data_IF_318154293703
#
_entry.id   IF_318154293703
#
_cell.length_a   1.000
_cell.length_b   1.000
_cell.length_c   1.000
_cell.angle_alpha   90.00
_cell.angle_beta   90.00
_cell.angle_gamma   90.00
#
_symmetry.space_group_name_H-M   'P 1'
#
loop_
_entity.id
_entity.type
_entity.pdbx_description
1 polymer ?
#
# COMPACT_ATOMS: atom_id res chain seq x y z
N UNK A 1 -29.21 13.82 28.90
CA UNK A 1 -30.40 14.21 27.37
C UNK A 1 -28.76 14.24 26.86
N UNK A 2 -27.77 13.57 26.74
CA UNK A 2 -26.26 13.65 26.34
C UNK A 2 -26.84 13.26 24.20
N UNK A 3 -25.91 14.18 23.68
CA UNK A 3 -26.20 14.92 22.02
C UNK A 3 -26.57 13.65 21.29
N UNK A 4 -27.46 13.49 20.70
CA UNK A 4 -27.75 13.03 19.19
C UNK A 4 -26.46 13.49 17.98
N UNK A 5 -26.04 14.49 18.49
CA UNK A 5 -24.93 15.17 17.60
C UNK A 5 -23.63 14.55 17.50
N UNK A 6 -23.32 13.56 18.78
CA UNK A 6 -22.34 12.46 18.99
C UNK A 6 -22.42 11.41 17.58
N UNK A 7 -23.44 10.89 17.54
CA UNK A 7 -23.85 10.01 17.12
C UNK A 7 -23.94 10.38 15.07
N UNK A 8 -24.52 11.51 14.87
CA UNK A 8 -24.52 12.16 13.68
C UNK A 8 -23.17 12.43 13.36
N UNK A 9 -22.42 12.91 13.51
CA UNK A 9 -20.74 13.12 13.23
C UNK A 9 -20.29 11.63 13.34
N UNK A 10 -20.63 10.61 14.34
CA UNK A 10 -20.10 9.44 13.76
C UNK A 10 -20.10 8.86 12.80
N UNK A 11 -21.27 9.29 12.39
CA UNK A 11 -22.34 8.74 10.72
C UNK A 11 -21.87 9.28 9.36
N UNK A 12 -21.13 10.47 9.54
CA UNK A 12 -20.65 11.21 8.57
C UNK A 12 -19.00 11.40 8.07
N UNK A 13 -18.09 11.00 9.27
CA UNK A 13 -16.66 10.50 8.81
C UNK A 13 -17.07 8.86 9.03
N UNK A 14 -17.10 8.55 7.72
CA UNK A 14 -15.94 7.52 7.36
C UNK A 14 -14.58 7.00 6.97
N UNK A 15 -14.07 6.84 8.55
CA UNK A 15 -12.67 6.90 8.70
C UNK A 15 -12.28 5.49 7.75
N UNK A 16 -12.10 6.20 6.73
CA UNK A 16 -10.94 5.06 5.88
C UNK A 16 -9.61 5.88 5.92
N UNK A 17 -8.58 4.91 6.51
CA UNK A 17 -7.41 4.93 6.37
C UNK A 17 -6.50 4.57 5.07
N UNK A 18 -5.71 5.31 4.45
CA UNK A 18 -4.83 4.64 3.38
C UNK A 18 -3.62 4.42 3.80
N UNK A 19 -2.71 3.36 3.60
CA UNK A 19 -1.69 2.90 4.02
C UNK A 19 -0.91 2.98 2.60
N UNK A 20 0.24 3.40 2.44
CA UNK A 20 1.36 3.05 1.73
C UNK A 20 2.25 2.42 2.15
N UNK A 21 2.77 1.72 0.92
CA UNK A 21 3.59 0.47 1.58
C UNK A 21 4.38 0.94 0.13
N UNK A 22 5.89 1.26 0.54
CA UNK A 22 7.42 1.42 -0.31
C UNK A 22 8.00 0.21 -0.06
N UNK A 23 7.88 -0.27 -1.25
CA UNK A 23 8.80 -1.48 -1.42
C UNK A 23 10.40 -1.47 -2.03
N UNK A 24 11.61 -1.49 -1.43
CA UNK A 24 12.41 -1.14 -2.80
C UNK A 24 13.28 -2.51 -2.71
N UNK A 25 12.80 -3.74 -3.57
CA UNK A 25 13.59 -4.53 -4.38
C UNK A 25 14.43 -4.70 -5.28
N UNK A 26 15.69 -4.86 -5.65
CA UNK A 26 16.21 -5.74 -6.74
C UNK A 26 15.70 -7.02 -6.41
N UNK A 27 16.38 -7.73 -7.77
CA UNK A 27 16.47 -9.61 -7.65
C UNK A 27 17.19 -10.19 -7.20
N UNK A 28 18.06 -9.56 -6.14
CA UNK A 28 19.34 -9.98 -5.77
C UNK A 28 18.25 -11.29 -4.64
N UNK A 29 18.90 -12.08 -4.01
CA UNK A 29 18.37 -13.47 -3.29
C UNK A 29 18.76 -12.68 -1.59
N UNK A 30 19.17 -11.45 -1.38
CA UNK A 30 18.35 -10.70 -0.06
C UNK A 30 17.36 -10.62 0.22
N UNK A 31 17.13 -9.19 -1.28
CA UNK A 31 15.92 -8.20 -1.49
C UNK A 31 14.75 -9.73 -1.32
N UNK A 32 14.70 -10.81 -2.46
CA UNK A 32 13.51 -11.74 -1.98
C UNK A 32 13.58 -12.33 -1.16
N UNK A 33 14.32 -12.50 0.16
CA UNK A 33 14.28 -12.89 1.60
C UNK A 33 13.52 -11.94 2.16
N UNK A 34 13.83 -10.56 1.96
CA UNK A 34 13.37 -9.70 2.65
C UNK A 34 11.53 -9.25 2.04
N UNK A 35 11.84 -9.44 0.68
CA UNK A 35 10.30 -9.60 0.27
C UNK A 35 9.16 -10.29 1.36
N UNK A 36 9.81 -11.69 1.00
CA UNK A 36 9.35 -12.89 2.36
C UNK A 36 8.48 -12.61 3.69
N UNK A 37 9.80 -11.96 4.02
CA UNK A 37 9.42 -11.20 5.52
C UNK A 37 8.68 -9.98 5.72
N UNK A 38 8.69 -8.85 4.69
CA UNK A 38 7.34 -8.44 4.51
C UNK A 38 6.16 -8.37 4.05
N UNK A 39 5.99 -9.65 3.22
CA UNK A 39 4.86 -10.34 2.90
C UNK A 39 4.13 -10.80 4.27
N UNK A 40 4.71 -11.09 5.33
CA UNK A 40 3.96 -11.67 6.63
C UNK A 40 4.28 -10.31 7.10
N UNK A 41 4.54 -9.19 7.86
CA UNK A 41 4.08 -8.25 8.23
C UNK A 41 3.56 -7.48 7.54
N UNK A 42 3.18 -7.31 6.47
CA UNK A 42 1.92 -6.87 5.35
C UNK A 42 0.65 -7.38 5.91
N UNK A 43 1.21 -8.66 5.21
CA UNK A 43 -0.27 -9.38 5.89
C UNK A 43 -0.89 -9.21 7.15
N UNK A 44 0.41 -9.70 8.48
CA UNK A 44 -0.39 -9.16 9.66
C UNK A 44 -1.31 -8.19 9.92
N UNK A 45 -0.61 -6.81 9.53
CA UNK A 45 -1.33 -5.13 9.33
C UNK A 45 -2.51 -5.56 8.82
N UNK A 46 -2.38 -5.88 7.51
CA UNK A 46 -4.06 -6.19 6.39
C UNK A 46 -5.03 -6.98 7.20
N UNK A 47 -4.37 -7.67 8.24
CA UNK A 47 -5.56 -8.47 8.71
C UNK A 47 -5.90 -7.65 9.84
N UNK A 48 -5.98 -6.31 10.36
CA UNK A 48 -6.07 -5.55 11.55
C UNK A 48 -7.88 -5.49 11.06
N UNK A 49 -8.39 -5.34 11.97
CA UNK A 49 -10.08 -4.66 11.61
C UNK A 49 -10.11 -3.78 11.42
N UNK A 50 -9.13 -2.67 11.78
CA UNK A 50 -9.13 -1.55 11.55
C UNK A 50 -8.83 -1.32 10.14
N UNK A 51 -7.96 -1.90 9.65
CA UNK A 51 -7.33 -1.99 8.25
C UNK A 51 -8.69 -2.65 7.19
N UNK A 52 -9.02 -3.38 7.71
CA UNK A 52 -10.03 -3.66 6.74
C UNK A 52 -10.75 -3.08 5.26
N UNK A 53 -10.91 -2.05 5.62
CA UNK A 53 -11.29 -1.21 4.19
C UNK A 53 -10.50 0.03 3.89
N UNK A 54 -9.06 -0.38 3.82
CA UNK A 54 -7.65 0.78 3.54
C UNK A 54 -7.72 -0.03 2.00
N UNK A 55 -7.09 1.01 1.00
CA UNK A 55 -6.59 0.79 -0.22
C UNK A 55 -5.06 0.72 0.27
N UNK A 56 -4.59 -0.37 -0.85
CA UNK A 56 -2.99 -0.85 -0.69
C UNK A 56 -1.91 -0.18 -1.90
N UNK A 57 -1.33 0.63 -1.68
CA UNK A 57 -0.60 1.55 -2.47
C UNK A 57 0.90 0.53 -2.49
N UNK A 58 1.48 -0.10 -3.52
CA UNK A 58 2.62 -0.55 -3.45
C UNK A 58 3.87 0.36 -4.45
N UNK A 59 4.75 1.17 -4.07
CA UNK A 59 5.87 1.39 -5.00
C UNK A 59 6.84 0.45 -5.19
N UNK A 60 6.97 -0.48 -6.27
CA UNK A 60 8.14 -1.26 -6.91
C UNK A 60 9.36 -0.71 -6.84
N UNK A 61 10.47 -0.16 -6.08
CA UNK A 61 11.51 0.70 -5.94
C UNK A 61 12.43 -0.24 -6.48
N UNK A 62 13.44 0.69 -6.91
CA UNK A 62 14.96 0.16 -7.66
C UNK A 62 14.42 -0.39 -9.58
N UNK A 63 13.12 0.08 -9.79
CA UNK A 63 13.38 -0.53 -11.55
C UNK A 63 14.47 -0.13 -12.68
N UNK A 64 15.35 1.23 -12.23
CA UNK A 64 16.37 0.60 -12.79
C UNK A 64 17.66 -0.06 -12.23
N UNK A 65 17.29 -1.09 -11.55
CA UNK A 65 18.13 -2.19 -11.64
C UNK A 65 18.09 -3.34 -12.83
N UNK A 66 19.11 -4.02 -13.52
CA UNK A 66 19.11 -5.15 -14.21
C UNK A 66 18.57 -6.27 -14.00
N UNK A 67 18.65 -6.24 -12.20
CA UNK A 67 17.70 -7.43 -11.95
C UNK A 67 16.28 -6.90 -11.03
N UNK A 68 16.00 -6.32 -11.44
CA UNK A 68 14.58 -5.94 -10.98
C UNK A 68 13.28 -6.51 -11.18
N UNK A 69 12.73 -6.99 -9.90
CA UNK A 69 11.49 -7.82 -9.68
C UNK A 69 10.68 -7.09 -10.79
N UNK A 70 10.14 -7.99 -11.73
CA UNK A 70 8.88 -7.51 -12.73
C UNK A 70 7.48 -7.82 -11.36
N UNK A 71 6.44 -6.69 -12.25
CA UNK A 71 5.21 -6.36 -11.18
C UNK A 71 4.73 -8.16 -10.68
N UNK A 72 4.74 -9.30 -11.77
CA UNK A 72 4.00 -10.53 -11.37
C UNK A 72 4.55 -11.10 -10.38
N UNK A 73 6.22 -11.22 -10.17
CA UNK A 73 6.85 -11.68 -9.26
C UNK A 73 6.25 -11.30 -8.02
N UNK A 74 6.59 -9.67 -8.24
CA UNK A 74 6.06 -8.68 -6.93
C UNK A 74 4.75 -9.29 -5.93
N UNK A 75 3.61 -9.27 -7.36
CA UNK A 75 2.68 -9.62 -6.85
C UNK A 75 1.71 -11.18 -6.10
N UNK A 76 2.85 -11.77 -7.22
CA UNK A 76 2.53 -13.54 -6.44
C UNK A 76 3.10 -13.67 -4.95
N UNK A 77 4.28 -12.58 -4.43
CA UNK A 77 5.51 -12.85 -3.42
C UNK A 77 4.73 -12.04 -2.22
N UNK A 78 3.95 -11.03 -2.81
CA UNK A 78 3.07 -10.72 -1.59
C UNK A 78 1.77 -11.03 -1.05
N UNK A 79 1.49 -12.03 -1.96
CA UNK A 79 0.08 -12.79 -2.11
C UNK A 79 -0.90 -11.94 -2.11
N UNK A 80 -1.13 -10.97 -3.32
CA UNK A 80 -2.21 -9.50 -3.38
C UNK A 80 -3.10 -10.01 -4.52
N UNK A 81 -3.18 -11.19 -5.48
CA UNK A 81 -4.02 -11.94 -6.19
C UNK A 81 -5.15 -12.40 -4.95
N UNK A 82 -4.91 -12.77 -4.07
CA UNK A 82 -5.89 -13.24 -3.16
C UNK A 82 -6.25 -12.40 -2.24
N UNK A 83 -6.21 -10.83 -2.14
CA UNK A 83 -6.47 -9.98 -1.29
C UNK A 83 -7.87 -9.61 -2.06
N UNK A 84 -9.11 -10.08 -1.60
CA UNK A 84 -10.30 -9.96 -1.80
C UNK A 84 -10.83 -8.91 -0.97
N UNK A 85 -11.89 -8.07 -1.50
CA UNK A 85 -12.40 -6.65 -0.93
C UNK A 85 -11.71 -5.85 -0.74
N UNK A 86 -10.52 -5.49 -0.67
CA UNK A 86 -9.24 -4.17 -1.18
C UNK A 86 -8.89 -4.17 -2.55
N UNK A 87 -8.87 -2.64 -2.73
CA UNK A 87 -8.28 -2.39 -3.42
C UNK A 87 -6.75 -1.88 -3.51
N UNK A 88 -5.92 -2.97 -4.63
CA UNK A 88 -4.31 -2.45 -4.36
C UNK A 88 -3.79 -2.33 -5.91
N UNK A 89 -3.09 -1.70 -5.88
CA UNK A 89 -1.93 -1.39 -6.94
C UNK A 89 -0.38 -1.23 -6.89
N UNK A 90 0.10 -1.73 -7.59
CA UNK A 90 1.84 -1.54 -7.47
C UNK A 90 2.32 -0.73 -8.88
N UNK A 91 2.90 -0.20 -8.65
CA UNK A 91 3.60 0.97 -9.47
C UNK A 91 5.01 1.37 -9.48
N UNK A 92 5.65 0.47 -10.47
CA UNK A 92 6.96 0.43 -10.71
C UNK A 92 7.47 2.05 -10.73
N UNK A 93 8.77 1.84 -10.23
CA UNK A 93 9.36 3.27 -9.26
C UNK A 93 10.77 3.07 -9.48
N UNK A 94 11.81 4.43 -9.84
CA UNK A 94 13.07 4.73 -9.86
C UNK A 94 12.82 5.83 -9.09
N UNK A 95 13.18 5.70 -7.33
CA UNK A 95 13.63 7.03 -6.84
C UNK A 95 14.55 7.89 -6.87
N UNK A 96 15.63 7.22 -7.48
CA UNK A 96 16.51 8.07 -8.48
C UNK A 96 16.51 8.87 -9.66
N UNK A 97 15.46 8.98 -10.73
CA UNK A 97 14.75 9.22 -11.70
C UNK A 97 13.68 9.87 -10.47
N UNK A 98 12.64 9.54 -10.17
CA UNK A 98 11.54 9.71 -10.23
C UNK A 98 10.21 9.13 -11.09
N UNK A 99 10.98 8.25 -11.79
CA UNK A 99 10.22 7.87 -12.44
C UNK A 99 8.99 7.02 -11.71
N UNK A 100 7.31 6.94 -11.77
CA UNK A 100 6.10 5.99 -11.14
C UNK A 100 6.18 7.04 -10.05
N UNK A 101 7.02 7.46 -9.46
CA UNK A 101 6.21 8.53 -8.22
C UNK A 101 4.64 9.18 -8.65
N UNK A 102 4.72 10.39 -9.30
CA UNK A 102 3.85 11.07 -9.65
C UNK A 102 2.40 10.03 -10.14
N UNK A 103 2.26 8.73 -10.71
CA UNK A 103 1.89 8.09 -10.93
C UNK A 103 0.81 7.37 -9.54
N UNK A 104 2.21 6.71 -9.05
CA UNK A 104 1.69 6.59 -7.63
C UNK A 104 1.08 7.30 -6.88
N UNK A 105 1.33 8.72 -6.62
CA UNK A 105 0.96 10.24 -5.98
C UNK A 105 -0.87 10.46 -6.98
N UNK A 106 -1.17 10.53 -8.06
CA UNK A 106 -2.41 10.41 -8.86
C UNK A 106 -3.49 9.14 -8.24
N UNK A 107 -2.31 7.94 -8.20
CA UNK A 107 -3.31 6.92 -7.58
C UNK A 107 -4.00 7.58 -6.47
N UNK A 108 -2.94 7.64 -5.27
CA UNK A 108 -3.20 8.18 -4.09
C UNK A 108 -3.91 8.90 -3.92
N UNK A 109 -3.88 10.24 -4.68
CA UNK A 109 -4.99 10.82 -4.40
C UNK A 109 -6.34 10.69 -5.12
N UNK A 110 -6.83 9.96 -5.75
CA UNK A 110 -7.62 9.52 -6.34
C UNK A 110 -8.18 8.68 -5.36
N UNK A 111 -7.97 7.70 -5.02
CA UNK A 111 -8.18 6.90 -3.62
C UNK A 111 -8.48 7.68 -2.59
N UNK A 112 -7.81 8.51 -2.50
CA UNK A 112 -7.93 9.87 -1.14
C UNK A 112 -9.07 10.98 -1.35
N UNK A 113 -9.46 10.90 -2.75
CA UNK A 113 -10.94 11.54 -3.18
C UNK A 113 -12.26 11.02 -2.57
N UNK A 114 -11.98 10.08 -1.56
CA UNK A 114 -13.31 9.70 -0.58
C UNK A 114 -13.15 9.87 1.09
N UNK A 115 -12.00 10.15 1.61
CA UNK A 115 -11.08 9.86 2.89
C UNK A 115 -10.27 11.03 2.93
N UNK A 116 -10.11 11.08 4.74
CA UNK A 116 -9.59 12.01 5.27
C UNK A 116 -8.21 11.89 6.25
N UNK A 117 -7.53 10.64 6.42
CA UNK A 117 -6.14 10.43 6.74
C UNK A 117 -5.28 9.66 5.53
N UNK A 118 -4.01 10.10 5.80
CA UNK A 118 -3.06 9.17 5.48
C UNK A 118 -2.02 8.37 6.51
N UNK A 119 -2.19 6.98 6.16
CA UNK A 119 -0.49 6.31 7.31
C UNK A 119 0.55 6.07 5.87
N UNK A 120 1.77 6.39 6.19
CA UNK A 120 2.49 5.98 5.32
C UNK A 120 3.39 4.90 6.19
N UNK A 121 3.91 4.03 5.60
CA UNK A 121 4.76 3.04 6.52
C UNK A 121 5.99 2.50 5.19
N UNK A 122 7.23 2.98 5.56
CA UNK A 122 8.07 2.32 4.50
C UNK A 122 8.69 0.94 5.35
N UNK A 123 8.69 0.10 4.65
CA UNK A 123 9.55 -1.45 5.50
C UNK A 123 10.69 -1.10 4.49
N UNK A 124 11.85 -1.54 5.14
CA UNK A 124 13.35 -1.48 4.62
C UNK A 124 13.59 -2.84 4.26
#
# INVERSE_FOLDING_TARGET
>A
MGGTFGKLLSHLWGQKEIRVLILGLDGDSTDIQRLSATTKELNAILNEKELSNIDLLVFANKQDAPNALNIEEISETLNLVDMKGRNWTIIPTCAITGEGLNEGLDWLVNSIKNQTFLYIRVLY
#
